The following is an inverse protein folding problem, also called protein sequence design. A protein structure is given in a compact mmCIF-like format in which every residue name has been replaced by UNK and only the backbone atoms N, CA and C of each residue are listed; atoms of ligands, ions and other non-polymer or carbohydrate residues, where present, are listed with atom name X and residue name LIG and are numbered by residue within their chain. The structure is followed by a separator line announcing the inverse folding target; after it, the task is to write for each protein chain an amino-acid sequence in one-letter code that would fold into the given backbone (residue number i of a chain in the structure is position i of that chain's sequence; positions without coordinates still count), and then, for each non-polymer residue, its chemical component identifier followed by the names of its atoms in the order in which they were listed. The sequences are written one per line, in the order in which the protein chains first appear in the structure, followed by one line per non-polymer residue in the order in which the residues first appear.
data_IF_588316861549
#
_entry.id   IF_588316861549
#
_cell.length_a   1.000
_cell.length_b   1.000
_cell.length_c   1.000
_cell.angle_alpha   90.00
_cell.angle_beta   90.00
_cell.angle_gamma   90.00
#
_symmetry.space_group_name_H-M   'P 1'
#
loop_
_entity.id
_entity.type
_entity.pdbx_description
1 polymer ?
#
# COMPACT_ATOMS: atom_id res chain seq x y z
N UNK A 1 58.13 40.97 -21.66
CA UNK A 1 57.51 42.73 -21.22
C UNK A 1 56.28 41.99 -20.18
N UNK A 2 56.02 41.96 -19.56
CA UNK A 2 55.04 42.07 -18.79
C UNK A 2 54.24 43.53 -18.78
N UNK A 3 53.09 43.39 -19.09
CA UNK A 3 51.83 44.48 -18.61
C UNK A 3 50.60 44.30 -18.59
N UNK A 4 50.42 44.83 -16.86
CA UNK A 4 49.54 44.76 -16.17
C UNK A 4 48.31 45.60 -16.33
N UNK A 5 47.19 45.80 -16.21
CA UNK A 5 46.15 45.73 -15.26
C UNK A 5 44.64 46.38 -15.62
N UNK A 6 43.88 45.95 -15.19
CA UNK A 6 42.61 46.72 -14.96
C UNK A 6 41.11 46.21 -15.29
N UNK A 7 40.02 45.21 -15.01
CA UNK A 7 39.27 46.11 -14.20
C UNK A 7 38.04 47.07 -14.37
N UNK A 8 37.20 47.05 -15.12
CA UNK A 8 35.81 47.45 -14.78
C UNK A 8 34.91 47.17 -15.89
N UNK A 9 33.40 46.55 -14.75
CA UNK A 9 32.25 46.87 -16.38
C UNK A 9 31.81 46.00 -16.98
N UNK A 10 31.03 45.63 -17.63
CA UNK A 10 29.06 45.72 -16.80
C UNK A 10 28.44 44.48 -17.84
N UNK A 11 27.71 44.21 -16.80
CA UNK A 11 26.22 43.36 -17.19
C UNK A 11 26.72 42.25 -18.66
N UNK A 12 26.39 40.96 -17.85
CA UNK A 12 24.90 40.64 -17.54
C UNK A 12 24.06 40.15 -18.58
N UNK A 13 24.37 38.54 -19.12
CA UNK A 13 23.34 38.12 -20.03
C UNK A 13 22.69 36.95 -19.78
N UNK A 14 21.83 36.59 -19.57
CA UNK A 14 20.77 35.57 -18.64
C UNK A 14 20.56 34.61 -19.41
N UNK A 15 21.20 33.11 -18.65
CA UNK A 15 20.98 31.83 -19.42
C UNK A 15 19.44 31.40 -19.33
N UNK A 16 19.10 31.10 -19.91
CA UNK A 16 17.69 29.55 -19.83
C UNK A 16 17.99 28.64 -21.06
N UNK A 17 18.70 27.89 -20.76
CA UNK A 17 18.55 26.82 -21.36
C UNK A 17 17.14 25.75 -21.08
N UNK A 18 16.03 25.68 -21.51
CA UNK A 18 14.78 24.98 -21.49
C UNK A 18 15.19 23.10 -21.37
N UNK A 19 14.71 23.01 -20.00
CA UNK A 19 14.85 21.60 -19.62
C UNK A 19 13.37 21.20 -20.26
N UNK A 20 13.43 20.46 -21.32
CA UNK A 20 11.93 19.45 -21.37
C UNK A 20 12.00 18.41 -20.71
N UNK A 21 11.60 18.32 -19.26
CA UNK A 21 11.21 17.02 -18.65
C UNK A 21 10.03 16.58 -19.15
N UNK A 22 10.24 15.49 -20.15
CA UNK A 22 8.93 14.76 -20.84
C UNK A 22 8.48 14.20 -19.92
N UNK A 23 7.07 15.09 -19.63
CA UNK A 23 6.44 14.13 -18.45
C UNK A 23 5.98 13.07 -19.30
N UNK A 24 6.20 11.68 -18.71
CA UNK A 24 5.74 10.28 -19.43
C UNK A 24 4.10 10.52 -18.76
N UNK A 25 3.07 10.38 -19.55
CA UNK A 25 1.73 10.31 -18.52
C UNK A 25 2.05 9.02 -17.96
N UNK A 26 1.58 9.10 -16.55
CA UNK A 26 1.07 7.82 -15.98
C UNK A 26 0.30 7.59 -16.11
N UNK A 27 0.87 6.18 -16.93
CA UNK A 27 -0.53 5.28 -17.32
C UNK A 27 -1.08 4.69 -16.00
N UNK A 28 -2.54 5.65 -15.87
CA UNK A 28 -3.72 5.27 -15.17
C UNK A 28 -4.26 3.79 -15.04
N UNK A 29 -3.11 3.03 -15.12
CA UNK A 29 -3.83 2.09 -14.65
C UNK A 29 -4.90 2.16 -13.76
N UNK A 30 -5.82 1.04 -13.48
CA UNK A 30 -6.87 1.01 -12.30
C UNK A 30 -6.27 0.07 -11.28
N UNK A 31 -4.65 1.29 -10.46
CA UNK A 31 -4.23 0.33 -9.17
C UNK A 31 -5.19 0.36 -8.30
N UNK A 32 -4.29 -0.58 -7.16
CA UNK A 32 -4.94 -1.18 -6.11
C UNK A 32 -5.58 0.73 -5.50
N UNK A 33 -6.82 0.48 -4.91
CA UNK A 33 -7.38 1.96 -3.97
C UNK A 33 -6.61 2.66 -2.73
N UNK A 34 -6.04 3.80 -3.40
CA UNK A 34 -5.70 4.04 -1.74
C UNK A 34 -5.80 3.68 -0.51
N UNK A 35 -5.28 3.51 0.13
CA UNK A 35 -4.97 3.29 1.45
C UNK A 35 -6.11 4.73 2.20
N UNK A 36 -7.29 3.94 2.95
CA UNK A 36 -8.11 4.75 3.81
C UNK A 36 -7.82 4.56 5.75
N UNK A 37 -7.44 3.88 5.51
CA UNK A 37 -6.82 3.34 6.84
C UNK A 37 -5.38 3.51 7.46
N UNK A 38 -4.58 3.75 6.32
CA UNK A 38 -2.95 3.80 6.34
C UNK A 38 -2.71 2.64 6.19
N UNK A 39 -3.23 2.11 5.80
CA UNK A 39 -2.82 0.49 6.13
C UNK A 39 -1.93 -0.02 4.22
N UNK A 40 -1.65 -0.77 3.88
CA UNK A 40 -1.59 -1.56 2.53
C UNK A 40 -2.53 -2.32 1.88
N UNK A 41 -2.45 -1.40 0.59
CA UNK A 41 -4.32 -1.96 -0.01
C UNK A 41 -3.62 -2.75 -0.99
N UNK A 42 -3.98 -4.22 -1.22
CA UNK A 42 -3.73 -4.91 -2.51
C UNK A 42 -5.68 -5.26 -2.94
N UNK A 43 -5.95 -5.43 -4.15
CA UNK A 43 -6.89 -6.22 -4.73
C UNK A 43 -6.64 -7.12 -5.55
N UNK A 44 -7.85 -8.02 -5.39
CA UNK A 44 -8.29 -9.82 -5.85
C UNK A 44 -9.57 -9.86 -5.84
N UNK A 45 -10.27 -10.71 -6.58
CA UNK A 45 -11.40 -10.95 -7.13
C UNK A 45 -11.95 -9.18 -7.16
N UNK A 46 -11.76 -8.61 -7.91
CA UNK A 46 -12.67 -6.92 -7.78
C UNK A 46 -12.92 -6.23 -6.52
N UNK A 47 -12.17 -7.15 -5.52
CA UNK A 47 -12.51 -6.42 -4.64
C UNK A 47 -11.40 -5.87 -4.15
N UNK A 48 -11.06 -4.82 -3.56
CA UNK A 48 -10.14 -4.02 -1.85
C UNK A 48 -9.79 -4.24 -0.79
N UNK A 49 -8.51 -4.90 -0.81
CA UNK A 49 -8.48 -5.31 1.11
C UNK A 49 -7.46 -4.37 1.32
N UNK A 50 -7.43 -3.50 2.55
CA UNK A 50 -6.44 -3.23 3.14
C UNK A 50 -6.13 -3.50 4.63
N UNK A 51 -4.92 -3.89 4.39
CA UNK A 51 -4.20 -4.12 5.53
C UNK A 51 -3.45 -3.54 6.56
N UNK A 52 -4.13 -3.32 7.75
CA UNK A 52 -3.42 -2.26 8.63
C UNK A 52 -3.34 -2.75 9.91
N UNK A 53 -2.09 -2.54 10.61
CA UNK A 53 -1.74 -3.04 11.91
C UNK A 53 -2.46 -2.40 13.13
N UNK A 54 -2.60 -3.29 14.04
CA UNK A 54 -3.52 -3.03 15.64
C UNK A 54 -2.69 -2.81 16.38
N UNK A 55 -3.12 -2.65 17.83
CA UNK A 55 -2.44 -2.76 18.42
C UNK A 55 -2.34 -4.39 19.55
N UNK A 56 -3.17 -5.05 18.81
CA UNK A 56 -3.27 -6.46 19.46
C UNK A 56 -2.88 -7.54 18.42
N UNK A 57 -3.17 -7.01 17.14
CA UNK A 57 -2.78 -7.61 15.74
C UNK A 57 -2.63 -6.97 14.71
N UNK A 58 -3.42 -7.57 13.61
CA UNK A 58 -3.81 -6.89 12.01
C UNK A 58 -5.59 -6.43 11.86
N UNK A 59 -5.84 -5.82 11.25
CA UNK A 59 -7.24 -5.69 10.53
C UNK A 59 -7.26 -5.63 8.97
N UNK A 60 -7.93 -6.32 8.67
CA UNK A 60 -7.90 -5.90 6.64
C UNK A 60 -9.72 -5.74 7.04
N UNK A 61 -9.80 -4.07 6.04
CA UNK A 61 -10.93 -3.81 5.48
C UNK A 61 -10.84 -4.21 3.90
N UNK A 62 -12.27 -4.54 4.14
CA UNK A 62 -12.82 -4.92 2.42
C UNK A 62 -13.96 -3.69 2.06
N UNK A 63 -13.59 -3.46 0.60
CA UNK A 63 -14.03 -2.38 -0.36
C UNK A 63 -14.44 -3.33 -1.40
N UNK A 64 -15.62 -3.24 -2.39
CA UNK A 64 -16.04 -3.59 -3.42
C UNK A 64 -16.29 -1.94 -4.46
N UNK A 65 -15.08 -1.87 -5.67
CA UNK A 65 -15.57 -0.48 -5.77
C UNK A 65 -15.60 0.79 -5.16
N UNK A 66 -14.73 0.67 -3.76
CA UNK A 66 -14.45 2.27 -2.81
C UNK A 66 -16.15 2.05 -2.00
N UNK A 67 -16.42 0.95 -1.91
CA UNK A 67 -17.90 0.93 -1.18
C UNK A 67 -17.41 -0.17 0.31
N UNK A 68 -17.71 -0.05 1.25
CA UNK A 68 -17.91 -1.11 2.47
C UNK A 68 -18.20 -2.15 1.91
N UNK A 69 -17.68 -3.31 1.63
CA UNK A 69 -18.61 -4.53 1.49
C UNK A 69 -18.56 -5.42 3.14
N UNK A 70 -19.47 -6.35 2.86
CA UNK A 70 -20.33 -6.63 4.41
C UNK A 70 -19.22 -7.76 4.73
N UNK A 71 -18.18 -7.52 5.87
CA UNK A 71 -17.23 -8.64 6.31
C UNK A 71 -17.74 -9.76 6.39
N UNK A 72 -18.85 -9.95 7.19
CA UNK A 72 -19.44 -11.27 7.75
C UNK A 72 -19.80 -12.21 6.71
N UNK A 73 -19.58 -11.96 5.51
CA UNK A 73 -19.45 -12.88 4.52
C UNK A 73 -18.13 -13.63 4.51
N UNK A 74 -17.24 -13.20 5.23
CA UNK A 74 -16.09 -13.93 4.77
C UNK A 74 -15.19 -14.46 6.03
N UNK A 75 -14.78 -15.14 6.11
CA UNK A 75 -13.97 -16.12 7.04
C UNK A 75 -12.49 -16.54 6.34
N UNK A 76 -11.52 -16.43 7.53
CA UNK A 76 -10.37 -16.87 6.89
C UNK A 76 -9.19 -16.80 8.03
N UNK A 77 -7.86 -17.28 7.31
CA UNK A 77 -6.65 -16.94 7.94
C UNK A 77 -5.69 -16.13 7.40
N UNK A 78 -5.01 -15.09 8.50
CA UNK A 78 -4.16 -14.33 7.97
C UNK A 78 -2.81 -14.88 8.68
N UNK A 79 -1.82 -15.26 7.83
CA UNK A 79 -0.16 -15.59 7.68
C UNK A 79 0.68 -14.37 7.44
N UNK A 80 1.35 -14.11 8.81
CA UNK A 80 2.24 -13.42 8.80
C UNK A 80 3.43 -13.65 8.83
N UNK A 81 4.90 -13.32 7.73
CA UNK A 81 6.21 -13.80 7.48
C UNK A 81 7.10 -12.52 7.80
N UNK A 82 7.80 -12.68 9.29
CA UNK A 82 8.70 -11.77 9.76
C UNK A 82 9.96 -11.98 9.49
N UNK A 83 10.60 -11.95 8.87
CA UNK A 83 11.71 -13.01 8.30
C UNK A 83 11.88 -14.14 8.19
N UNK A 84 12.06 -14.63 9.28
CA UNK A 84 12.15 -16.48 9.33
C UNK A 84 10.51 -17.02 10.85
N UNK A 85 10.07 -15.94 11.29
CA UNK A 85 9.33 -16.09 12.03
C UNK A 85 7.68 -15.93 11.06
N UNK A 86 7.07 -16.66 11.72
CA UNK A 86 6.29 -17.55 11.10
C UNK A 86 4.75 -17.15 11.82
N UNK A 87 3.92 -16.35 11.94
CA UNK A 87 2.76 -15.96 12.92
C UNK A 87 1.33 -16.56 12.08
N UNK A 88 0.41 -17.12 12.19
CA UNK A 88 -1.03 -17.48 12.04
C UNK A 88 -2.25 -16.91 12.51
N UNK A 89 -2.85 -16.08 12.57
CA UNK A 89 -4.16 -16.08 13.55
C UNK A 89 -5.84 -16.04 12.30
N UNK A 90 -6.63 -16.66 13.07
CA UNK A 90 -8.05 -16.84 12.02
C UNK A 90 -8.81 -15.21 11.95
N UNK A 91 -8.81 -14.76 11.01
CA UNK A 91 -9.90 -13.73 10.72
C UNK A 91 -11.08 -13.64 11.23
N UNK A 92 -11.31 -13.02 11.64
CA UNK A 92 -13.31 -13.18 11.69
C UNK A 92 -13.84 -11.51 12.48
N UNK A 93 -14.95 -11.33 11.74
CA UNK A 93 -16.01 -10.55 11.40
C UNK A 93 -15.90 -9.41 12.64
N UNK A 94 -15.10 -7.84 12.71
CA UNK A 94 -15.34 -7.39 13.69
C UNK A 94 -16.24 -6.07 13.26
N UNK A 95 -16.80 -5.58 12.65
CA UNK A 95 -17.86 -4.92 12.17
C UNK A 95 -17.75 -4.50 10.98
N UNK A 96 -18.81 -3.87 10.39
CA UNK A 96 -18.94 -3.29 9.04
C UNK A 96 -18.39 -4.47 7.75
N UNK A 97 -16.93 -3.18 7.31
CA UNK A 97 -16.03 -4.07 6.45
C UNK A 97 -14.93 -4.79 6.76
N UNK A 98 -14.61 -4.65 8.26
CA UNK A 98 -13.39 -5.21 8.75
C UNK A 98 -13.34 -6.88 8.99
N UNK A 99 -12.54 -7.34 9.04
CA UNK A 99 -11.86 -8.20 9.90
C UNK A 99 -10.69 -8.44 10.63
N UNK A 100 -10.89 -9.15 11.90
CA UNK A 100 -9.74 -8.77 12.87
C UNK A 100 -8.86 -10.42 12.83
N UNK A 101 -7.97 -10.15 13.00
CA UNK A 101 -6.72 -11.00 13.45
C UNK A 101 -5.96 -10.64 14.29
N UNK A 102 -6.02 -11.15 15.55
CA UNK A 102 -5.49 -11.14 17.07
C UNK A 102 -4.12 -11.76 17.17
N UNK A 103 -2.84 -11.66 17.46
CA UNK A 103 -2.27 -12.22 18.29
C UNK A 103 -1.09 -12.32 16.91
N UNK A 104 -1.29 -11.23 16.41
CA UNK A 104 -0.05 -11.32 14.98
C UNK A 104 0.80 -9.41 15.18
N UNK A 105 1.99 -9.71 14.51
CA UNK A 105 2.65 -8.45 14.43
C UNK A 105 2.93 -8.36 12.98
N UNK A 106 2.83 -7.02 12.88
CA UNK A 106 2.95 -6.65 11.58
C UNK A 106 4.20 -5.72 11.09
N UNK A 107 5.20 -6.50 10.93
CA UNK A 107 6.64 -5.85 11.02
C UNK A 107 6.99 -5.21 9.98
N UNK A 108 7.79 -3.87 10.02
CA UNK A 108 8.14 -3.39 8.82
C UNK A 108 8.72 -4.67 7.13
N UNK A 109 8.49 -4.55 6.22
CA UNK A 109 9.01 -5.57 5.33
C UNK A 109 8.16 -6.79 5.55
N UNK A 110 7.47 -7.30 6.47
CA UNK A 110 6.67 -8.31 6.75
C UNK A 110 5.77 -8.74 5.39
N UNK A 111 5.39 -10.21 4.78
CA UNK A 111 4.95 -10.66 4.06
C UNK A 111 3.39 -10.91 4.61
N UNK A 112 2.67 -10.64 4.10
CA UNK A 112 1.32 -11.17 4.94
C UNK A 112 0.73 -11.83 3.68
N UNK A 113 -0.09 -13.29 3.99
CA UNK A 113 -0.83 -13.69 3.56
C UNK A 113 -2.29 -13.88 3.73
N UNK A 114 -2.93 -12.97 3.74
CA UNK A 114 -4.96 -13.26 3.33
C UNK A 114 -5.25 -14.50 3.10
N UNK A 115 -5.99 -15.63 3.54
CA UNK A 115 -6.97 -16.41 2.68
C UNK A 115 -8.09 -16.11 3.45
N UNK A 116 -9.12 -16.07 2.66
CA UNK A 116 -10.34 -15.74 2.63
C UNK A 116 -11.28 -16.78 2.08
N UNK A 117 -12.30 -17.11 3.21
CA UNK A 117 -13.69 -17.89 1.83
C UNK A 117 -14.61 -16.99 2.01
N UNK A 118 -15.68 -17.22 1.01
CA UNK A 118 -16.91 -16.54 1.37
C UNK A 118 -17.81 -17.42 1.72
N UNK A 119 -19.08 -16.94 2.06
CA UNK A 119 -20.37 -17.77 2.45
C UNK A 119 -20.97 -18.64 0.80
N UNK A 120 -20.23 -18.36 -0.40
CA UNK A 120 -20.76 -18.71 -1.41
C UNK A 120 -19.26 -19.84 -1.82
N UNK A 121 -18.36 -19.90 -1.18
CA UNK A 121 -17.61 -20.92 -0.87
C UNK A 121 -16.19 -20.84 -1.89
N UNK A 122 -16.30 -19.66 -2.56
CA UNK A 122 -15.07 -19.13 -3.23
C UNK A 122 -14.12 -18.98 -2.58
N UNK A 123 -12.75 -19.13 -2.69
CA UNK A 123 -11.46 -18.76 -2.21
C UNK A 123 -11.02 -17.49 -2.37
N UNK A 124 -10.32 -16.83 -1.44
CA UNK A 124 -9.91 -15.59 -2.62
C UNK A 124 -8.47 -15.43 -1.51
N UNK A 125 -6.98 -15.46 -2.36
CA UNK A 125 -5.93 -15.28 -1.23
C UNK A 125 -5.35 -14.16 -2.00
N UNK A 126 -4.98 -12.76 -1.01
CA UNK A 126 -4.72 -11.86 -1.03
C UNK A 126 -3.24 -11.75 -0.38
N UNK A 127 -1.97 -11.04 -0.96
CA UNK A 127 -0.15 -11.34 -0.62
C UNK A 127 -0.40 -9.87 -0.51
N UNK A 128 0.28 -9.38 0.97
CA UNK A 128 0.63 -8.19 1.02
C UNK A 128 2.32 -8.16 1.33
N UNK A 129 2.68 -6.67 1.50
CA UNK A 129 4.28 -6.17 1.58
C UNK A 129 3.57 -5.23 2.50
N UNK A 130 4.35 -5.47 3.76
CA UNK A 130 4.49 -4.08 5.36
C UNK A 130 5.47 -3.15 4.59
N UNK A 131 5.07 -2.09 4.12
CA UNK A 131 5.87 -0.57 3.92
C UNK A 131 6.74 -0.74 5.29
#
# INVERSE_FOLDING_TARGET
MIMKKNFSQLIAATTIVMASLASAPAAMAHGAAAPVHGGVVQTAADLSFELVASSDGANIYIQDHGKDADASRFEGKLTVLNGADKLEATLKPAGANKLEAKGVTLSKGAKAVAVLTTNGKKSITVRFTVK
#
